data_IF_821317483466
#
_entry.id   IF_821317483466
#
_cell.length_a   1.000
_cell.length_b   1.000
_cell.length_c   1.000
_cell.angle_alpha   90.00
_cell.angle_beta   90.00
_cell.angle_gamma   90.00
#
_symmetry.space_group_name_H-M   'P 1'
#
loop_
_entity.id
_entity.type
_entity.pdbx_description
1 polymer ?
#
# COMPACT_ATOMS: atom_id res chain seq x y z
N UNK A 1 -14.34 29.03 3.68
CA UNK A 1 -13.13 29.03 4.24
C UNK A 1 -13.16 27.69 4.27
N UNK A 2 -14.32 26.82 5.20
CA UNK A 2 -14.55 25.52 4.87
C UNK A 2 -13.95 24.47 3.84
N UNK A 3 -14.07 25.00 2.28
CA UNK A 3 -14.04 24.36 0.91
C UNK A 3 -12.16 24.30 1.01
N UNK A 4 -11.48 25.69 2.01
CA UNK A 4 -9.73 25.78 1.37
C UNK A 4 -9.49 24.34 2.60
N UNK A 5 -10.12 23.52 3.49
CA UNK A 5 -9.39 23.05 4.22
C UNK A 5 -9.61 21.51 3.68
N UNK A 6 -10.82 20.98 2.49
CA UNK A 6 -10.79 19.85 1.87
C UNK A 6 -9.69 19.62 0.72
N UNK A 7 -8.49 19.59 1.31
CA UNK A 7 -7.69 19.20 0.47
C UNK A 7 -7.08 17.52 0.79
N UNK A 8 -6.64 16.79 -0.44
CA UNK A 8 -5.86 16.16 -0.03
C UNK A 8 -5.02 15.82 1.27
N UNK A 9 -4.15 16.91 0.95
CA UNK A 9 -3.21 17.08 1.70
C UNK A 9 -3.82 17.03 3.18
N UNK A 10 -4.55 17.59 3.99
CA UNK A 10 -5.47 17.80 4.95
C UNK A 10 -6.09 16.72 5.33
N UNK A 11 -6.53 15.71 4.20
CA UNK A 11 -7.57 14.68 4.41
C UNK A 11 -6.58 13.46 4.76
N UNK A 12 -5.45 13.21 4.35
CA UNK A 12 -4.16 12.68 4.55
C UNK A 12 -3.29 12.66 5.69
N UNK A 13 -2.73 14.09 5.95
CA UNK A 13 -2.70 14.40 7.42
C UNK A 13 -3.83 13.81 8.56
N UNK A 14 -4.70 14.17 8.53
CA UNK A 14 -5.94 14.18 9.26
C UNK A 14 -6.16 12.75 9.73
N UNK A 15 -5.77 11.56 8.52
CA UNK A 15 -5.90 10.28 8.48
C UNK A 15 -7.35 9.90 9.02
N UNK A 16 -8.37 10.33 8.81
CA UNK A 16 -9.68 10.14 9.46
C UNK A 16 -9.93 8.53 9.42
N UNK A 17 -10.72 7.56 10.29
CA UNK A 17 -10.75 6.29 10.57
C UNK A 17 -11.31 5.14 8.83
N UNK A 18 -11.90 6.39 8.77
CA UNK A 18 -12.58 5.13 7.65
C UNK A 18 -11.54 5.43 5.97
N UNK A 19 -10.92 6.43 6.11
CA UNK A 19 -9.74 6.30 4.79
C UNK A 19 -8.56 5.16 5.58
N UNK A 20 -8.22 5.51 6.83
CA UNK A 20 -7.41 3.82 7.12
C UNK A 20 -7.86 2.78 6.99
N UNK A 21 -9.05 2.14 7.43
CA UNK A 21 -10.12 1.56 6.33
C UNK A 21 -9.73 1.16 5.73
N UNK A 22 -10.80 1.56 4.71
CA UNK A 22 -10.12 2.00 3.16
C UNK A 22 -9.17 1.59 2.23
N UNK A 23 -7.39 1.88 3.01
CA UNK A 23 -6.49 1.45 3.44
C UNK A 23 -6.18 0.41 3.01
N UNK A 24 -6.34 0.15 4.74
CA UNK A 24 -6.23 -1.17 4.83
C UNK A 24 -7.01 -2.21 3.90
N UNK A 25 -8.16 -2.29 3.73
CA UNK A 25 -9.02 -3.12 2.43
C UNK A 25 -8.53 -3.27 1.05
N UNK A 26 -7.65 -2.14 0.43
CA UNK A 26 -6.63 -2.10 -0.80
C UNK A 26 -5.71 -2.89 -0.37
N UNK A 27 -4.63 -2.66 0.79
CA UNK A 27 -3.80 -3.29 1.11
C UNK A 27 -3.69 -4.53 1.17
N UNK A 28 -4.86 -5.11 1.67
CA UNK A 28 -5.26 -6.59 2.13
C UNK A 28 -5.54 -7.28 0.23
N UNK A 29 -6.12 -6.68 -0.28
CA UNK A 29 -6.38 -7.12 -1.79
C UNK A 29 -5.45 -7.02 -2.41
N UNK A 30 -4.13 -5.73 -2.38
CA UNK A 30 -2.91 -5.89 -3.17
C UNK A 30 -2.55 -7.57 -2.88
N UNK A 31 -2.40 -7.34 -1.71
CA UNK A 31 -1.31 -8.72 -1.00
C UNK A 31 -1.53 -9.76 -1.33
N UNK A 32 -2.96 -10.13 -1.44
CA UNK A 32 -3.81 -11.63 -2.10
C UNK A 32 -2.95 -11.32 -3.11
N UNK A 33 -3.25 -10.37 -4.30
CA UNK A 33 -2.70 -10.64 -5.80
C UNK A 33 -1.45 -11.08 -5.69
N UNK A 34 -0.44 -10.21 -5.16
CA UNK A 34 1.02 -10.99 -4.88
C UNK A 34 1.48 -12.40 -4.89
N UNK A 35 0.14 -12.94 -3.92
CA UNK A 35 0.19 -14.17 -3.04
C UNK A 35 1.00 -14.44 -1.98
N UNK A 36 1.17 -13.11 -1.33
CA UNK A 36 2.09 -13.15 -0.03
C UNK A 36 1.27 -14.15 0.72
N UNK A 37 2.24 -14.93 1.80
CA UNK A 37 1.16 -15.42 2.37
C UNK A 37 1.33 -15.27 4.42
N UNK A 38 2.39 -13.69 4.73
CA UNK A 38 2.02 -13.20 5.74
C UNK A 38 1.13 -11.91 5.37
N UNK A 39 0.33 -11.26 6.50
CA UNK A 39 -0.56 -10.40 6.58
C UNK A 39 0.60 -9.22 6.20
N UNK A 40 0.03 -7.91 5.74
CA UNK A 40 1.03 -6.93 5.11
C UNK A 40 0.97 -5.96 6.19
N UNK A 41 0.40 -6.41 7.61
CA UNK A 41 0.91 -5.65 8.32
C UNK A 41 1.72 -6.20 9.17
N UNK A 42 2.40 -7.24 9.54
CA UNK A 42 3.60 -8.18 10.04
C UNK A 42 4.60 -7.79 8.85
N UNK A 43 4.82 -7.48 7.92
CA UNK A 43 6.00 -7.96 7.15
C UNK A 43 6.46 -6.35 6.90
N UNK A 44 8.08 -6.19 7.16
CA UNK A 44 8.52 -4.89 7.24
C UNK A 44 8.69 -4.43 5.91
N UNK A 45 8.85 -3.29 5.71
CA UNK A 45 8.67 -2.34 4.43
C UNK A 45 10.70 -3.16 3.79
N UNK A 46 11.11 -3.20 4.20
CA UNK A 46 12.46 -3.93 3.60
C UNK A 46 12.09 -5.16 2.88
N UNK A 47 11.42 -6.25 3.84
CA UNK A 47 11.46 -7.49 2.93
C UNK A 47 10.51 -7.36 1.71
N UNK A 48 9.40 -6.26 1.80
CA UNK A 48 8.53 -5.74 0.52
C UNK A 48 9.41 -5.39 -0.52
N UNK A 49 10.32 -4.68 -0.35
CA UNK A 49 11.15 -4.12 -1.20
C UNK A 49 12.28 -5.01 -1.96
N UNK A 50 12.70 -5.82 -1.04
CA UNK A 50 13.48 -7.37 -1.57
C UNK A 50 12.75 -8.02 -2.58
N UNK A 51 11.15 -8.41 -2.21
CA UNK A 51 10.14 -9.39 -2.71
C UNK A 51 10.05 -8.72 -4.05
N UNK A 52 9.69 -7.40 -4.41
CA UNK A 52 9.14 -6.30 -5.45
C UNK A 52 10.07 -6.38 -6.04
N UNK A 53 11.42 -6.04 -5.78
CA UNK A 53 13.10 -6.16 -6.42
C UNK A 53 13.04 -7.44 -7.30
N UNK A 54 13.06 -8.06 -6.19
CA UNK A 54 13.03 -9.41 -7.27
C UNK A 54 12.13 -10.39 -8.16
N UNK A 55 11.07 -9.75 -7.91
CA UNK A 55 9.96 -9.91 -9.18
C UNK A 55 9.88 -8.99 -10.29
N UNK A 56 10.59 -7.91 -10.27
CA UNK A 56 11.07 -7.15 -11.27
C UNK A 56 12.34 -7.60 -11.94
N UNK A 57 13.03 -8.08 -11.48
CA UNK A 57 14.41 -8.34 -11.92
C UNK A 57 13.82 -9.75 -12.90
N UNK A 58 12.89 -10.84 -12.73
CA UNK A 58 12.68 -11.35 -13.30
C UNK A 58 11.68 -11.09 -14.48
N UNK A 59 10.77 -10.68 -14.16
CA UNK A 59 10.54 -9.14 -15.03
C UNK A 59 11.17 -9.04 -16.39
N UNK A 60 12.37 -8.20 -16.21
CA UNK A 60 12.95 -7.53 -16.76
C UNK A 60 14.18 -8.45 -17.86
N UNK A 61 13.99 -10.03 -17.17
CA UNK A 61 14.85 -10.80 -17.82
C UNK A 61 13.42 -11.51 -18.90
N UNK A 62 12.23 -11.45 -19.36
CA UNK A 62 11.67 -11.87 -19.58
C UNK A 62 11.36 -11.13 -21.14
N UNK A 63 10.87 -10.24 -20.70
CA UNK A 63 10.95 -9.01 -21.73
C UNK A 63 11.88 -8.92 -23.02
#
# INVERSE_FOLDING_TARGET
AELKKRTLTNLYNQRPTWLANAHARLDAAVWDAYGWPEPPAETDDETILTRLLALNLERAQTE
#
